data_IF_189640374946
#
_entry.id   IF_189640374946
#
_cell.length_a   1.000
_cell.length_b   1.000
_cell.length_c   1.000
_cell.angle_alpha   90.00
_cell.angle_beta   90.00
_cell.angle_gamma   90.00
#
_symmetry.space_group_name_H-M   'P 1'
#
loop_
_entity.id
_entity.type
_entity.pdbx_description
1 polymer ?
#
# COMPACT_ATOMS: atom_id res chain seq x y z
N UNK A 1 7.73 -8.68 4.25
CA UNK A 1 7.21 -9.89 3.23
C UNK A 1 8.48 -10.21 2.75
N UNK A 2 8.62 -11.61 2.43
CA UNK A 2 9.58 -12.52 1.55
C UNK A 2 8.67 -13.43 0.72
N UNK A 3 8.96 -12.83 -0.38
CA UNK A 3 8.38 -12.98 -1.47
C UNK A 3 8.28 -14.88 -2.00
N UNK A 4 7.40 -15.40 -1.69
CA UNK A 4 7.05 -16.97 -2.07
C UNK A 4 8.03 -17.36 -3.33
N UNK A 5 9.43 -18.00 -2.99
CA UNK A 5 10.19 -18.42 -3.78
C UNK A 5 9.42 -19.04 -5.29
N UNK A 6 8.41 -19.70 -5.09
CA UNK A 6 8.02 -21.01 -5.72
C UNK A 6 6.92 -20.08 -6.30
N UNK A 7 6.40 -19.08 -6.65
CA UNK A 7 5.75 -18.06 -6.97
C UNK A 7 6.25 -16.64 -7.16
N UNK A 8 7.60 -16.48 -7.42
CA UNK A 8 8.21 -15.07 -7.76
C UNK A 8 9.51 -15.80 -8.98
N UNK A 9 9.83 -14.77 -9.97
CA UNK A 9 10.02 -15.25 -10.86
C UNK A 9 10.67 -13.28 -11.28
N UNK A 10 12.43 -13.71 -11.36
CA UNK A 10 13.22 -12.61 -11.81
C UNK A 10 13.26 -13.00 -13.54
N UNK A 11 13.29 -11.87 -14.31
CA UNK A 11 13.53 -12.51 -15.56
C UNK A 11 13.81 -11.16 -16.78
N UNK A 12 13.85 -11.81 -17.73
CA UNK A 12 13.89 -10.16 -18.88
C UNK A 12 12.59 -10.08 -19.18
N UNK A 13 11.57 -9.58 -18.59
CA UNK A 13 10.39 -8.90 -18.71
C UNK A 13 9.96 -7.56 -19.03
N UNK A 14 11.11 -6.41 -19.87
CA UNK A 14 10.58 -5.50 -20.13
C UNK A 14 10.34 -5.28 -21.23
N UNK A 15 8.63 -4.67 -21.28
CA UNK A 15 7.50 -4.39 -22.32
C UNK A 15 8.52 -3.84 -23.93
N UNK A 16 9.92 -3.03 -23.48
CA UNK A 16 10.73 -2.78 -25.10
C UNK A 16 12.22 -3.68 -25.75
N UNK A 17 11.83 -5.17 -24.64
CA UNK A 17 12.60 -6.13 -25.31
C UNK A 17 11.88 -6.45 -26.36
N UNK A 18 12.42 -7.12 -27.56
CA UNK A 18 11.52 -7.78 -28.47
C UNK A 18 11.39 -9.32 -27.92
N UNK A 19 11.71 -9.56 -27.14
CA UNK A 19 11.55 -11.14 -26.76
C UNK A 19 10.43 -11.10 -25.29
N UNK A 20 10.17 -9.50 -25.23
CA UNK A 20 8.71 -9.59 -24.21
C UNK A 20 7.86 -11.06 -23.84
N UNK A 21 7.34 -11.00 -25.00
CA UNK A 21 5.98 -11.62 -25.76
C UNK A 21 6.12 -13.09 -25.20
N UNK A 22 7.33 -13.21 -26.21
CA UNK A 22 7.70 -15.06 -25.40
C UNK A 22 8.12 -15.19 -24.31
N UNK A 23 8.76 -14.60 -23.69
CA UNK A 23 9.53 -14.78 -22.48
C UNK A 23 8.34 -14.74 -21.20
N UNK A 24 7.43 -13.75 -21.60
CA UNK A 24 6.18 -13.41 -20.73
C UNK A 24 5.41 -14.69 -20.90
N UNK A 25 4.78 -14.92 -21.66
CA UNK A 25 4.27 -16.17 -21.81
C UNK A 25 4.73 -17.25 -21.46
N UNK A 26 6.18 -17.85 -21.44
CA UNK A 26 6.95 -18.78 -20.67
C UNK A 26 6.34 -18.36 -19.38
N UNK A 27 6.16 -17.59 -18.74
CA UNK A 27 6.09 -17.53 -17.61
C UNK A 27 4.80 -17.73 -17.16
N UNK A 28 3.81 -17.05 -17.73
CA UNK A 28 2.51 -17.83 -17.46
C UNK A 28 1.55 -19.01 -17.84
N UNK A 29 2.25 -19.32 -18.69
CA UNK A 29 2.74 -21.06 -18.87
C UNK A 29 3.09 -21.88 -17.52
N UNK A 30 4.27 -21.38 -17.49
CA UNK A 30 5.24 -22.20 -16.28
C UNK A 30 4.60 -22.23 -15.22
N UNK A 31 3.57 -20.69 -14.70
CA UNK A 31 2.71 -20.93 -13.94
C UNK A 31 1.33 -20.96 -13.36
N UNK A 32 0.63 -21.30 -14.66
CA UNK A 32 -0.52 -21.53 -15.19
C UNK A 32 -1.67 -20.36 -14.39
N UNK A 33 -1.02 -18.95 -14.52
CA UNK A 33 -1.49 -17.79 -14.89
C UNK A 33 -2.66 -17.35 -15.95
N UNK A 34 -3.62 -17.39 -15.49
CA UNK A 34 -5.01 -17.32 -16.20
C UNK A 34 -5.47 -15.73 -16.49
N UNK A 35 -4.84 -14.62 -15.19
CA UNK A 35 -5.29 -13.63 -15.41
C UNK A 35 -4.13 -12.73 -15.35
N UNK A 36 -4.28 -11.58 -15.77
CA UNK A 36 -3.38 -10.66 -15.60
C UNK A 36 -4.13 -9.02 -15.21
N UNK A 37 -2.87 -8.59 -13.92
CA UNK A 37 -3.90 -6.96 -13.43
C UNK A 37 -2.55 -6.40 -13.82
N UNK A 38 -2.62 -5.55 -14.61
CA UNK A 38 -1.58 -4.14 -14.92
C UNK A 38 -1.87 -3.17 -13.72
N UNK A 39 -0.59 -2.96 -12.87
CA UNK A 39 -0.65 -2.00 -11.50
C UNK A 39 0.08 -0.31 -12.27
N UNK A 40 0.65 -0.65 -13.74
CA UNK A 40 1.06 0.55 -14.20
C UNK A 40 0.50 0.92 -15.49
N UNK A 41 0.06 2.35 -15.70
CA UNK A 41 -0.50 2.93 -17.05
C UNK A 41 0.40 2.50 -18.36
N UNK A 42 1.36 2.59 -18.63
CA UNK A 42 1.85 2.25 -19.35
C UNK A 42 2.30 0.85 -19.83
N UNK A 43 2.11 -0.08 -18.72
CA UNK A 43 2.07 -1.47 -19.31
C UNK A 43 0.71 -2.47 -19.18
N UNK A 44 -0.32 -1.55 -18.58
CA UNK A 44 -1.92 -1.64 -18.99
C UNK A 44 -2.06 -1.27 -20.18
N UNK A 45 -1.63 -0.23 -20.92
CA UNK A 45 -1.74 0.30 -22.22
C UNK A 45 -0.82 -0.97 -23.50
N UNK A 46 0.59 -1.34 -23.17
CA UNK A 46 0.84 -1.87 -24.15
C UNK A 46 0.58 -3.84 -24.07
N UNK A 47 0.59 -4.23 -22.47
CA UNK A 47 -0.64 -5.12 -22.55
C UNK A 47 -2.02 -5.73 -23.26
N UNK A 48 -2.35 -4.18 -23.26
CA UNK A 48 -4.06 -4.54 -24.02
C UNK A 48 -3.81 -4.03 -25.44
N UNK A 49 -2.43 -3.49 -25.97
CA UNK A 49 -2.71 -3.40 -27.33
C UNK A 49 -1.84 -5.00 -27.87
N UNK A 50 -0.99 -5.63 -27.00
CA UNK A 50 -0.26 -7.41 -27.78
C UNK A 50 -1.45 -7.84 -27.17
N UNK A 51 -2.97 -7.89 -26.26
CA UNK A 51 -3.72 -8.62 -25.25
C UNK A 51 -3.97 -10.31 -26.01
N UNK A 52 -4.01 -10.42 -27.70
CA UNK A 52 -4.37 -11.47 -28.72
C UNK A 52 -3.49 -12.45 -28.44
N UNK A 53 -1.99 -12.20 -28.01
CA UNK A 53 -0.77 -12.77 -28.56
C UNK A 53 -0.51 -12.91 -26.88
N UNK A 54 -1.00 -12.81 -25.98
CA UNK A 54 -0.75 -13.13 -24.14
C UNK A 54 -1.49 -14.84 -24.28
N UNK A 55 -1.10 -15.71 -23.65
CA UNK A 55 -2.00 -16.60 -23.02
C UNK A 55 -2.24 -16.60 -21.73
N UNK A 56 -2.86 -15.65 -21.04
CA UNK A 56 -3.95 -14.77 -20.25
C UNK A 56 -4.41 -13.87 -20.63
N UNK A 57 -5.88 -13.69 -19.99
CA UNK A 57 -6.87 -12.68 -19.75
C UNK A 57 -6.47 -11.61 -19.04
N UNK A 58 -6.62 -9.84 -19.75
CA UNK A 58 -6.34 -8.91 -19.29
C UNK A 58 -7.45 -8.26 -17.98
N UNK A 59 -6.99 -8.02 -16.77
CA UNK A 59 -7.91 -7.91 -16.14
C UNK A 59 -7.84 -5.90 -15.81
N UNK A 60 -8.33 -5.49 -16.97
CA UNK A 60 -8.47 -3.86 -17.22
C UNK A 60 -9.65 -3.19 -17.91
N UNK A 61 -9.34 -1.70 -17.71
CA UNK A 61 -10.66 -1.43 -18.99
C UNK A 61 -9.62 -1.43 -20.29
N UNK A 62 -10.24 -1.44 -21.79
CA UNK A 62 -10.22 -1.65 -23.08
C UNK A 62 -9.43 -0.82 -23.43
N UNK A 63 -8.48 -1.33 -24.23
CA UNK A 63 -7.33 -0.69 -25.36
C UNK A 63 -7.96 1.03 -25.27
N UNK A 64 -8.48 1.65 -25.82
CA UNK A 64 -9.13 3.10 -25.80
C UNK A 64 -9.04 3.65 -24.95
N UNK A 65 -9.66 3.10 -23.71
CA UNK A 65 -9.60 3.89 -22.43
C UNK A 65 -8.09 3.79 -21.85
N UNK A 66 -7.37 2.49 -22.34
CA UNK A 66 -5.94 2.69 -21.61
C UNK A 66 -4.96 3.48 -22.22
N UNK A 67 -5.37 3.87 -24.04
CA UNK A 67 -4.91 4.84 -24.56
C UNK A 67 -5.05 5.84 -24.15
N UNK A 68 -6.25 6.61 -23.92
CA UNK A 68 -6.69 8.36 -23.22
C UNK A 68 -5.91 8.15 -21.47
N UNK A 69 -6.14 7.36 -21.02
CA UNK A 69 -5.60 7.57 -19.45
C UNK A 69 -4.49 7.45 -19.55
N UNK A 70 -3.44 7.37 -20.53
CA UNK A 70 -1.86 7.44 -20.59
C UNK A 70 -1.62 8.96 -21.40
N UNK A 71 -2.17 8.97 -22.48
CA UNK A 71 -2.16 10.22 -23.18
C UNK A 71 -2.87 11.71 -22.64
N UNK A 72 -2.48 12.89 -21.89
CA UNK A 72 -3.36 13.45 -21.33
C UNK A 72 -4.34 14.76 -22.06
N UNK A 73 -3.30 14.89 -23.17
CA UNK A 73 -3.45 15.47 -24.27
C UNK A 73 -5.24 14.94 -24.96
N UNK A 74 -5.04 13.79 -25.14
CA UNK A 74 -6.20 12.91 -26.02
C UNK A 74 -7.26 13.08 -24.57
N UNK A 75 -6.69 13.07 -23.63
CA UNK A 75 -7.94 13.02 -22.72
C UNK A 75 -8.52 14.41 -22.02
N UNK A 76 -8.05 15.31 -22.45
CA UNK A 76 -8.33 16.64 -22.24
C UNK A 76 -9.07 17.19 -23.56
N UNK A 77 -8.82 16.60 -24.84
CA UNK A 77 -10.00 16.90 -26.17
C UNK A 77 -10.62 16.23 -25.84
N UNK A 78 -11.04 14.99 -25.81
CA UNK A 78 -12.20 14.10 -25.74
C UNK A 78 -12.62 14.79 -24.90
N UNK A 79 -12.61 15.16 -23.45
CA UNK A 79 -13.61 15.73 -22.43
C UNK A 79 -13.96 17.07 -22.66
N UNK A 80 -13.21 18.33 -23.49
CA UNK A 80 -13.04 19.47 -23.90
C UNK A 80 -14.52 20.06 -23.65
N UNK A 81 -15.61 19.63 -23.82
CA UNK A 81 -16.54 20.06 -23.67
C UNK A 81 -17.70 20.01 -22.13
N UNK A 82 -17.06 19.60 -21.38
CA UNK A 82 -17.20 19.41 -20.06
C UNK A 82 -16.20 20.39 -18.93
N UNK A 83 -17.80 21.04 -18.03
CA UNK A 83 -17.11 22.03 -17.54
C UNK A 83 -15.79 21.52 -16.42
N UNK A 84 -15.69 20.54 -16.08
CA UNK A 84 -14.60 20.15 -15.32
C UNK A 84 -13.11 19.68 -16.30
N UNK A 85 -13.48 20.05 -17.33
CA UNK A 85 -11.55 20.01 -17.78
C UNK A 85 -10.85 21.20 -17.69
N UNK A 86 -9.92 21.38 -16.99
CA UNK A 86 -9.00 22.42 -16.86
C UNK A 86 -8.77 23.28 -18.50
N UNK A 87 -8.49 24.75 -18.44
CA UNK A 87 -8.15 25.43 -19.67
C UNK A 87 -7.14 25.21 -19.86
N UNK A 88 -7.16 24.45 -21.14
CA UNK A 88 -5.56 23.72 -21.67
C UNK A 88 -5.63 24.99 -22.94
N UNK A 89 -4.04 24.99 -22.53
CA UNK A 89 -3.29 25.96 -23.27
C UNK A 89 -2.89 24.96 -24.77
N UNK A 90 -2.84 25.51 -25.83
CA UNK A 90 -2.13 25.32 -27.26
C UNK A 90 -1.34 26.36 -28.10
N UNK A 91 -0.35 25.87 -28.77
CA UNK A 91 0.58 26.89 -29.53
C UNK A 91 -0.73 27.67 -30.95
N UNK A 92 -0.25 28.67 -31.32
CA UNK A 92 0.94 29.57 -30.87
C UNK A 92 1.12 30.27 -29.29
N UNK A 93 0.09 29.70 -28.28
CA UNK A 93 -0.19 30.41 -26.89
C UNK A 93 -0.03 31.83 -26.83
N UNK A 94 -1.27 32.34 -27.65
CA UNK A 94 -1.53 33.76 -27.94
C UNK A 94 -1.90 34.22 -26.04
N UNK A 95 -2.87 33.00 -25.37
CA UNK A 95 -3.97 34.21 -24.57
C UNK A 95 -3.79 33.15 -23.25
N UNK A 96 -2.07 33.30 -22.65
CA UNK A 96 -2.16 32.55 -21.44
C UNK A 96 -2.15 33.54 -20.31
N UNK A 97 -2.55 33.23 -19.05
CA UNK A 97 -3.46 33.55 -18.20
C UNK A 97 -1.93 32.51 -17.01
N UNK A 98 -1.22 33.51 -16.76
CA UNK A 98 -0.44 33.12 -15.76
C UNK A 98 -0.89 33.37 -13.66
N UNK A 99 -0.47 32.22 -13.15
CA UNK A 99 0.67 31.34 -13.14
C UNK A 99 -0.06 29.80 -14.28
N UNK A 100 0.73 29.46 -14.90
CA UNK A 100 0.49 28.02 -15.84
C UNK A 100 0.96 27.02 -15.05
N UNK A 101 0.28 25.70 -15.34
CA UNK A 101 0.89 24.63 -15.16
C UNK A 101 1.84 23.70 -16.75
N UNK A 102 2.69 23.10 -16.02
CA UNK A 102 3.15 22.58 -17.87
C UNK A 102 3.32 21.18 -17.05
N UNK A 103 2.98 20.02 -17.70
CA UNK A 103 3.23 18.66 -17.16
C UNK A 103 3.54 17.73 -18.31
N UNK A 104 4.04 16.50 -18.57
CA UNK A 104 4.52 15.64 -19.67
C UNK A 104 3.26 15.44 -20.19
N UNK A 105 2.61 15.01 -21.48
CA UNK A 105 1.30 14.80 -21.77
C UNK A 105 1.42 12.97 -21.64
N UNK A 106 2.38 12.25 -21.49
CA UNK A 106 2.68 10.90 -21.04
C UNK A 106 3.44 10.85 -19.65
N UNK A 107 3.57 10.53 -18.17
CA UNK A 107 3.96 10.44 -17.47
C UNK A 107 3.35 10.13 -16.11
N UNK A 108 4.22 10.02 -15.11
CA UNK A 108 4.03 10.05 -13.70
C UNK A 108 4.81 10.14 -12.86
N UNK A 109 3.78 10.16 -11.35
CA UNK A 109 4.59 10.67 -10.23
C UNK A 109 5.14 12.22 -10.18
N UNK A 110 4.60 12.84 -10.70
CA UNK A 110 4.79 14.29 -10.99
C UNK A 110 6.43 14.65 -11.89
N UNK A 111 7.09 13.85 -12.04
CA UNK A 111 8.07 13.92 -13.09
C UNK A 111 7.73 14.81 -14.47
N UNK A 112 8.87 15.91 -14.00
CA UNK A 112 8.67 16.98 -15.11
C UNK A 112 7.73 17.99 -15.65
N UNK A 113 6.83 17.82 -14.24
CA UNK A 113 5.77 18.75 -14.24
C UNK A 113 6.47 20.23 -13.50
N UNK A 114 6.12 21.45 -13.75
CA UNK A 114 6.35 22.69 -13.21
C UNK A 114 5.35 23.87 -13.43
N UNK A 115 5.57 24.86 -12.27
CA UNK A 115 4.70 26.00 -12.51
C UNK A 115 5.51 26.85 -12.99
N UNK A 116 4.81 27.88 -14.08
CA UNK A 116 5.53 28.53 -14.77
C UNK A 116 5.06 30.12 -14.23
N UNK A 117 5.08 30.93 -13.59
CA UNK A 117 4.71 32.53 -13.16
C UNK A 117 4.41 32.93 -14.11
N UNK A 118 5.23 33.28 -14.77
CA UNK A 118 5.37 34.61 -15.57
C UNK A 118 5.23 34.51 -17.45
N UNK A 119 5.15 35.32 -18.33
CA UNK A 119 5.45 35.09 -19.81
C UNK A 119 6.79 34.98 -19.77
N UNK A 120 7.85 35.69 -19.45
CA UNK A 120 9.35 35.74 -19.11
C UNK A 120 9.61 34.21 -19.21
N UNK A 121 9.12 33.39 -18.02
CA UNK A 121 9.35 32.29 -17.57
C UNK A 121 8.84 31.11 -18.94
N UNK A 122 8.02 31.42 -19.58
CA UNK A 122 7.08 30.39 -20.49
C UNK A 122 8.35 30.56 -21.43
N UNK A 123 8.09 31.89 -22.16
CA UNK A 123 9.18 32.26 -23.16
C UNK A 123 10.17 31.31 -23.25
N UNK A 124 11.31 31.16 -21.92
CA UNK A 124 12.26 30.26 -21.87
C UNK A 124 12.51 28.85 -22.31
N UNK A 125 11.14 28.64 -21.98
CA UNK A 125 10.73 27.18 -22.10
C UNK A 125 10.07 26.36 -23.42
N UNK A 126 9.62 27.41 -23.85
CA UNK A 126 8.15 27.39 -25.07
C UNK A 126 8.95 26.56 -26.05
N UNK A 127 10.15 26.19 -25.93
CA UNK A 127 10.87 25.23 -27.45
C UNK A 127 10.91 24.11 -27.14
N UNK A 128 11.19 24.09 -25.76
CA UNK A 128 11.18 22.24 -24.80
C UNK A 128 9.59 21.72 -24.18
N UNK A 129 8.73 22.85 -24.86
CA UNK A 129 7.33 22.10 -24.55
C UNK A 129 7.24 20.80 -25.73
N UNK A 130 8.00 20.10 -26.78
CA UNK A 130 7.15 19.32 -27.22
C UNK A 130 7.11 18.16 -26.36
N UNK A 131 5.89 17.53 -26.84
CA UNK A 131 5.24 16.66 -25.92
C UNK A 131 4.80 16.60 -24.54
N UNK A 132 4.46 18.30 -23.77
CA UNK A 132 4.06 18.95 -22.90
C UNK A 132 2.67 19.07 -23.08
N UNK A 133 1.92 19.58 -21.68
CA UNK A 133 0.57 19.70 -21.67
C UNK A 133 0.76 21.30 -20.96
N UNK A 134 0.15 21.79 -21.47
CA UNK A 134 -0.21 23.22 -20.69
C UNK A 134 -1.83 23.82 -19.78
N UNK A 135 -1.64 23.86 -19.07
CA UNK A 135 -2.84 24.16 -18.67
C UNK A 135 -2.95 25.14 -17.05
N UNK A 136 -3.94 25.73 -17.01
CA UNK A 136 -4.20 26.58 -15.96
C UNK A 136 -3.57 25.94 -14.86
N UNK A 137 -3.04 27.44 -13.96
CA UNK A 137 -3.04 26.84 -12.52
C UNK A 137 -4.48 26.32 -11.64
N UNK A 138 -4.12 25.02 -11.05
CA UNK A 138 -4.89 24.74 -10.02
C UNK A 138 -4.93 24.97 -8.49
N UNK A 139 -4.91 26.31 -8.02
CA UNK A 139 -4.39 26.39 -6.42
C UNK A 139 -5.15 25.56 -4.80
N UNK A 140 -6.11 24.61 -5.19
CA UNK A 140 -7.16 24.15 -4.13
C UNK A 140 -6.67 22.75 -4.20
N UNK A 141 -7.59 22.00 -3.09
CA UNK A 141 -7.10 20.99 -2.75
C UNK A 141 -6.93 19.93 -3.88
N UNK A 142 -6.46 19.11 -3.61
CA UNK A 142 -6.13 17.66 -4.65
C UNK A 142 -6.46 16.45 -3.80
N UNK A 143 -7.59 15.65 -5.02
CA UNK A 143 -8.39 14.36 -4.50
C UNK A 143 -8.15 13.32 -5.01
N UNK A 144 -8.18 11.58 -4.82
CA UNK A 144 -8.16 11.09 -5.84
C UNK A 144 -9.53 10.41 -5.45
N UNK A 145 -10.34 9.90 -6.09
CA UNK A 145 -11.50 9.56 -6.40
C UNK A 145 -11.30 7.74 -6.95
N UNK A 146 -10.93 6.78 -5.93
CA UNK A 146 -11.15 5.56 -6.37
C UNK A 146 -12.69 4.71 -6.75
N UNK A 147 -12.58 4.03 -8.06
CA UNK A 147 -13.92 3.99 -8.81
C UNK A 147 -13.20 2.66 -8.76
N UNK A 148 -15.31 2.07 -9.21
CA UNK A 148 -15.23 0.44 -9.88
C UNK A 148 -16.19 0.48 -10.92
N UNK A 149 -16.36 0.01 -11.65
CA UNK A 149 -17.41 -0.47 -12.95
C UNK A 149 -17.15 -1.63 -13.25
N UNK A 150 -18.71 -2.35 -13.28
CA UNK A 150 -18.84 -3.89 -13.77
C UNK A 150 -19.14 -3.87 -15.00
N UNK A 151 -18.45 -5.69 -15.59
CA UNK A 151 -19.18 -5.92 -16.59
C UNK A 151 -20.47 -5.48 -17.60
N UNK A 152 -21.17 -5.02 -16.49
CA UNK A 152 -22.39 -4.49 -16.92
C UNK A 152 -22.27 -2.75 -17.44
N UNK A 153 -21.68 -2.19 -17.26
CA UNK A 153 -20.83 -0.94 -16.99
C UNK A 153 -21.40 -0.02 -16.22
N UNK A 154 -22.39 -0.65 -15.33
CA UNK A 154 -22.23 0.07 -13.93
C UNK A 154 -21.30 0.26 -13.14
N UNK A 155 -21.45 1.94 -12.82
CA UNK A 155 -20.46 2.10 -11.52
C UNK A 155 -21.01 1.95 -10.30
N UNK A 156 -20.19 0.84 -10.01
CA UNK A 156 -20.71 0.58 -8.42
C UNK A 156 -20.80 1.31 -7.20
N UNK A 157 -19.13 1.61 -7.55
CA UNK A 157 -18.57 2.29 -6.26
C UNK A 157 -17.75 3.64 -6.88
N UNK A 158 -17.42 4.71 -5.83
CA UNK A 158 -17.17 6.08 -6.42
C UNK A 158 -16.58 6.98 -4.72
N UNK A 159 -15.66 6.26 -4.19
CA UNK A 159 -14.72 7.11 -3.21
C UNK A 159 -13.62 8.25 -3.43
N UNK A 160 -13.99 9.70 -2.93
CA UNK A 160 -12.96 10.20 -2.66
C UNK A 160 -12.15 10.07 -1.64
N UNK A 161 -11.27 10.96 -1.63
CA UNK A 161 -10.13 11.09 -0.46
C UNK A 161 -8.82 11.88 -1.06
N UNK A 162 -8.39 12.38 0.37
CA UNK A 162 -7.70 13.76 0.01
C UNK A 162 -6.00 13.46 -0.26
N UNK A 163 -5.64 14.30 -0.50
CA UNK A 163 -3.91 14.08 -0.63
C UNK A 163 -3.48 14.85 -0.28
N UNK A 164 -3.25 14.74 1.28
CA UNK A 164 -2.54 15.87 2.07
C UNK A 164 -1.08 15.75 2.31
N UNK A 165 -0.56 14.55 2.11
CA UNK A 165 0.98 14.56 2.44
C UNK A 165 1.23 13.85 0.93
N UNK A 166 2.11 14.08 0.08
CA UNK A 166 2.53 13.19 -1.13
C UNK A 166 4.07 13.70 -1.02
N UNK A 167 5.03 12.14 -1.33
CA UNK A 167 5.71 11.85 -1.75
C UNK A 167 5.96 10.95 -2.26
N UNK A 168 7.35 11.21 -3.34
CA UNK A 168 7.74 10.24 -4.55
C UNK A 168 7.00 9.40 -4.77
N UNK A 169 5.51 10.46 -5.55
CA UNK A 169 4.74 10.24 -6.42
C UNK A 169 3.49 9.77 -5.47
N UNK A 170 3.77 9.13 -4.40
CA UNK A 170 2.35 8.50 -3.44
C UNK A 170 2.08 9.13 -2.58
N UNK A 171 0.62 9.20 -2.03
CA UNK A 171 0.00 9.42 -0.75
C UNK A 171 0.55 9.06 0.28
N UNK A 172 1.21 9.55 1.60
CA UNK A 172 1.67 9.24 2.56
C UNK A 172 0.81 9.44 3.53
N UNK A 173 -0.31 10.28 3.38
CA UNK A 173 -1.55 10.81 4.57
C UNK A 173 -2.84 11.20 3.52
N UNK A 174 -3.66 10.23 3.34
CA UNK A 174 -5.15 10.49 3.18
C UNK A 174 -6.39 10.56 4.29
N UNK A 175 -7.24 11.17 4.22
CA UNK A 175 -8.70 11.38 4.67
C UNK A 175 -9.44 10.39 3.79
N UNK A 176 -10.49 10.28 4.47
CA UNK A 176 -11.71 10.10 3.77
C UNK A 176 -12.72 11.21 3.72
N UNK A 177 -13.35 11.82 1.76
CA UNK A 177 -13.88 12.63 1.67
C UNK A 177 -15.09 12.53 1.36
N UNK A 178 -16.41 12.85 1.59
CA UNK A 178 -17.73 13.09 1.64
C UNK A 178 -18.09 13.02 0.07
N UNK A 179 -18.63 11.75 -0.68
CA UNK A 179 -18.82 11.90 -2.05
C UNK A 179 -19.90 13.28 -2.45
N UNK A 180 -19.55 14.21 -3.39
CA UNK A 180 -20.41 15.08 -3.61
C UNK A 180 -21.19 14.93 -5.11
N UNK A 181 -22.26 15.31 -5.29
CA UNK A 181 -22.54 15.16 -6.43
C UNK A 181 -21.65 15.57 -7.70
N UNK A 182 -21.19 16.45 -7.49
CA UNK A 182 -20.12 17.27 -8.53
C UNK A 182 -19.30 16.01 -8.75
N UNK A 183 -18.13 15.60 -7.83
CA UNK A 183 -17.67 14.42 -8.10
C UNK A 183 -18.26 13.49 -8.73
N UNK A 184 -19.44 12.78 -8.19
CA UNK A 184 -20.00 11.07 -8.61
C UNK A 184 -20.39 11.81 -10.23
N UNK A 185 -20.41 13.00 -10.72
CA UNK A 185 -21.10 13.54 -11.98
C UNK A 185 -20.28 13.27 -12.91
N UNK A 186 -18.80 13.78 -12.89
CA UNK A 186 -17.34 13.21 -12.88
C UNK A 186 -16.77 12.00 -13.25
N UNK A 187 -17.27 11.15 -12.53
CA UNK A 187 -17.24 9.42 -12.20
C UNK A 187 -17.89 9.12 -13.38
N UNK A 188 -19.16 9.10 -13.18
CA UNK A 188 -20.37 8.85 -14.51
C UNK A 188 -20.02 9.25 -15.73
N UNK A 189 -19.79 10.36 -16.27
CA UNK A 189 -19.09 11.05 -17.64
C UNK A 189 -18.42 10.17 -18.02
N UNK A 190 -16.75 10.16 -17.15
CA UNK A 190 -15.40 9.11 -17.34
C UNK A 190 -15.84 7.91 -17.72
N UNK A 191 -16.44 7.11 -16.79
CA UNK A 191 -16.91 5.87 -16.82
C UNK A 191 -17.47 5.43 -17.84
N UNK A 192 -18.80 6.38 -18.33
CA UNK A 192 -19.71 6.24 -19.82
C UNK A 192 -18.56 6.41 -20.84
N UNK A 193 -18.09 7.10 -20.67
CA UNK A 193 -17.57 7.75 -22.23
C UNK A 193 -16.37 6.92 -22.76
N UNK A 194 -15.58 6.59 -21.82
CA UNK A 194 -14.35 5.67 -22.02
C UNK A 194 -14.91 3.99 -21.73
N UNK A 195 -16.27 3.46 -21.23
CA UNK A 195 -16.56 2.48 -21.09
C UNK A 195 -15.59 1.59 -20.08
N UNK A 196 -15.12 2.17 -18.95
CA UNK A 196 -14.60 2.02 -18.01
C UNK A 196 -15.04 0.72 -17.73
N UNK A 197 -13.85 -0.38 -17.01
CA UNK A 197 -14.31 -1.66 -16.49
C UNK A 197 -13.59 -2.18 -15.68
N UNK A 198 -13.31 -2.46 -14.15
CA UNK A 198 -12.57 -3.00 -13.20
C UNK A 198 -12.70 -1.85 -12.60
N UNK A 199 -11.29 -1.84 -11.71
CA UNK A 199 -10.85 -0.70 -10.56
C UNK A 199 -10.53 0.12 -11.81
N UNK A 200 -10.43 1.41 -11.13
CA UNK A 200 -10.13 2.46 -11.64
C UNK A 200 -9.93 3.56 -10.96
N UNK A 201 -9.00 5.06 -11.33
CA UNK A 201 -9.38 6.27 -10.73
C UNK A 201 -9.01 7.56 -11.27
N UNK A 202 -9.53 8.42 -10.81
CA UNK A 202 -9.58 10.09 -11.60
C UNK A 202 -8.88 10.59 -10.27
N UNK A 203 -7.96 11.75 -10.90
CA UNK A 203 -7.69 13.04 -9.65
C UNK A 203 -7.94 14.05 -10.25
N UNK A 204 -8.53 14.88 -9.35
CA UNK A 204 -9.24 16.17 -9.41
C UNK A 204 -8.31 17.18 -8.09
N UNK A 205 -8.36 18.49 -8.64
CA UNK A 205 -8.00 19.45 -8.26
C UNK A 205 -9.18 20.61 -8.51
N UNK A 206 -8.72 21.43 -7.10
CA UNK A 206 -9.77 22.41 -6.95
C UNK A 206 -9.20 23.96 -7.48
N UNK A 207 -9.80 24.59 -8.53
CA UNK A 207 -10.14 25.86 -8.99
C UNK A 207 -9.62 26.78 -8.28
N UNK A 208 -9.17 28.30 -8.64
CA UNK A 208 -9.14 29.06 -7.72
C UNK A 208 -10.54 29.84 -7.32
N UNK A 209 -11.63 29.44 -7.64
CA UNK A 209 -12.87 29.56 -7.44
C UNK A 209 -13.90 28.01 -6.69
N UNK A 210 -12.88 26.97 -6.41
CA UNK A 210 -13.42 26.07 -5.79
C UNK A 210 -14.16 24.74 -6.23
N UNK A 211 -13.79 24.99 -8.13
CA UNK A 211 -14.44 24.00 -8.94
C UNK A 211 -13.54 22.89 -8.91
N UNK A 212 -14.19 21.71 -8.96
CA UNK A 212 -13.38 20.78 -9.01
C UNK A 212 -12.90 20.44 -10.48
N UNK A 213 -11.56 20.52 -10.65
CA UNK A 213 -11.04 19.95 -12.17
C UNK A 213 -10.32 18.85 -12.40
N UNK A 214 -10.63 17.97 -13.46
CA UNK A 214 -9.65 17.41 -13.81
C UNK A 214 -8.23 17.11 -13.79
N UNK A 215 -7.26 16.24 -13.34
CA UNK A 215 -6.24 16.59 -13.75
C UNK A 215 -5.82 15.56 -14.47
N UNK A 216 -6.08 13.95 -14.20
CA UNK A 216 -5.72 12.74 -15.21
C UNK A 216 -6.74 11.57 -14.05
N UNK A 217 -6.68 10.96 -15.38
CA UNK A 217 -7.68 9.09 -14.44
C UNK A 217 -6.76 8.26 -15.34
N UNK A 218 -7.25 7.25 -14.83
CA UNK A 218 -6.27 6.27 -14.57
C UNK A 218 -7.04 4.93 -14.43
N UNK A 219 -6.97 3.39 -15.60
CA UNK A 219 -7.48 2.42 -15.40
C UNK A 219 -6.58 1.39 -14.56
N UNK A 220 -6.07 1.39 -14.06
CA UNK A 220 -5.39 0.96 -13.12
C UNK A 220 -5.80 0.94 -11.66
N UNK A 221 -5.13 0.36 -10.59
CA UNK A 221 -4.99 0.53 -9.31
C UNK A 221 -4.38 1.51 -9.14
N UNK A 222 -5.23 2.27 -7.81
CA UNK A 222 -4.27 3.40 -6.99
C UNK A 222 -3.12 3.18 -6.30
N UNK A 223 -1.68 3.74 -6.39
CA UNK A 223 -1.47 3.06 -5.13
C UNK A 223 -1.76 3.57 -3.59
N UNK A 224 -2.67 3.97 -3.22
CA UNK A 224 -3.09 3.95 -2.06
C UNK A 224 -4.54 3.54 -1.86
N UNK A 225 -5.08 3.00 -2.90
CA UNK A 225 -6.33 1.52 -2.42
C UNK A 225 -6.27 0.74 -1.77
N UNK A 226 -5.14 0.78 -0.91
CA UNK A 226 -5.56 0.15 0.56
C UNK A 226 -6.43 0.89 1.26
N UNK A 227 -6.25 2.38 1.35
CA UNK A 227 -7.23 3.18 1.79
C UNK A 227 -8.62 2.29 2.17
N UNK A 228 -9.50 2.10 1.20
CA UNK A 228 -10.69 1.99 0.62
C UNK A 228 -10.76 0.75 0.72
N UNK A 229 -9.71 -0.06 0.83
CA UNK A 229 -10.01 -1.80 1.54
C UNK A 229 -10.04 -1.88 2.88
N UNK A 230 -9.69 -1.16 3.64
CA UNK A 230 -10.59 -1.24 5.13
C UNK A 230 -11.18 -0.51 5.34
N UNK A 231 -12.46 0.01 4.16
CA UNK A 231 -13.46 0.22 4.36
C UNK A 231 -14.32 -0.59 3.49
N UNK A 232 -13.87 -1.76 3.65
CA UNK A 232 -14.69 -3.72 2.71
C UNK A 232 -14.37 -3.11 1.36
N UNK A 233 -13.91 -2.52 0.42
CA UNK A 233 -13.41 -2.35 -1.16
C UNK A 233 -12.21 -3.03 -1.12
N UNK A 234 -12.79 -4.59 -1.90
CA UNK A 234 -11.10 -5.39 -2.31
C UNK A 234 -11.63 -5.14 -4.19
N UNK A 235 -10.34 -3.89 -4.46
CA UNK A 235 -10.66 -3.62 -6.00
C UNK A 235 -9.78 -4.92 -6.81
N UNK A 236 -9.16 -5.68 -6.40
CA UNK A 236 -8.70 -6.79 -6.76
C UNK A 236 -9.61 -7.32 -7.07
N UNK A 237 -9.88 -7.84 -6.07
CA UNK A 237 -11.34 -9.46 -6.03
C UNK A 237 -12.57 -9.26 -6.93
N UNK A 238 -12.65 -8.04 -6.64
CA UNK A 238 -13.67 -7.18 -7.36
C UNK A 238 -13.65 -7.65 -8.88
N UNK A 239 -12.64 -7.12 -9.34
CA UNK A 239 -12.18 -6.90 -11.17
C UNK A 239 -11.92 -8.67 -11.58
N UNK A 240 -11.16 -9.11 -10.48
CA UNK A 240 -11.07 -10.61 -10.92
C UNK A 240 -12.33 -11.15 -10.91
N UNK A 241 -13.22 -11.25 -9.80
CA UNK A 241 -14.35 -11.63 -10.31
C UNK A 241 -15.48 -11.39 -11.27
N UNK A 242 -15.65 -9.69 -11.56
CA UNK A 242 -15.79 -9.17 -12.38
C UNK A 242 -15.75 -9.70 -14.10
N UNK A 243 -14.17 -9.97 -13.90
CA UNK A 243 -13.48 -10.57 -15.12
C UNK A 243 -13.92 -11.94 -15.43
N UNK A 244 -13.92 -12.85 -14.20
CA UNK A 244 -14.59 -14.10 -14.55
C UNK A 244 -16.03 -14.66 -14.74
N UNK A 245 -16.73 -13.42 -15.14
CA UNK A 245 -18.18 -13.40 -15.91
C UNK A 245 -19.01 -13.44 -14.48
N UNK A 246 -18.51 -13.32 -12.98
CA UNK A 246 -19.61 -13.28 -11.47
C UNK A 246 -20.40 -11.56 -11.45
N UNK A 247 -21.31 -11.63 -10.96
CA UNK A 247 -22.11 -10.07 -10.66
C UNK A 247 -21.76 -10.10 -9.25
N UNK A 248 -20.87 -8.96 -9.12
CA UNK A 248 -20.60 -8.45 -8.05
C UNK A 248 -21.08 -7.22 -7.14
N UNK A 249 -21.50 -6.94 -5.81
CA UNK A 249 -21.95 -6.19 -5.10
C UNK A 249 -20.38 -5.57 -4.57
N UNK A 250 -21.09 -4.41 -3.54
CA UNK A 250 -20.37 -3.07 -2.96
C UNK A 250 -20.93 -3.43 -1.70
N UNK A 251 -19.79 -3.80 -0.61
CA UNK A 251 -20.21 -3.63 0.90
C UNK A 251 -19.45 -2.75 1.60
N UNK A 252 -19.47 -1.84 1.83
CA UNK A 252 -18.88 -0.44 2.18
C UNK A 252 -19.33 -0.26 3.66
N UNK A 253 -17.86 -0.16 4.28
CA UNK A 253 -18.30 0.49 5.58
C UNK A 253 -18.16 1.71 5.55
N UNK A 254 -19.17 2.44 5.73
CA UNK A 254 -19.40 4.05 6.09
C UNK A 254 -18.83 4.73 7.28
N UNK A 255 -17.34 4.89 7.58
CA UNK A 255 -17.06 5.98 8.82
C UNK A 255 -15.80 6.45 8.24
N UNK A 256 -15.28 7.54 8.81
CA UNK A 256 -14.48 8.27 8.59
C UNK A 256 -12.96 7.30 9.03
N UNK A 257 -12.22 7.49 8.13
CA UNK A 257 -10.94 7.01 7.93
C UNK A 257 -9.77 7.97 7.57
N UNK A 258 -8.82 7.47 7.97
CA UNK A 258 -7.27 8.11 8.15
C UNK A 258 -5.98 7.02 7.77
N UNK A 259 -5.84 7.55 6.64
CA UNK A 259 -4.47 6.33 6.73
C UNK A 259 -3.05 7.46 6.75
N UNK A 260 -2.11 6.68 7.79
CA UNK A 260 -0.60 7.53 7.61
C UNK A 260 0.32 5.84 7.02
N UNK A 261 1.03 6.41 6.14
CA UNK A 261 2.11 5.70 5.54
C UNK A 261 3.10 5.55 6.13
N UNK A 262 3.78 4.49 6.62
CA UNK A 262 5.07 4.59 6.90
C UNK A 262 6.14 3.39 6.37
N UNK A 263 7.56 3.63 6.45
CA UNK A 263 8.15 2.78 6.33
C UNK A 263 8.68 1.58 7.32
N UNK A 264 8.08 0.31 6.94
CA UNK A 264 7.76 -0.67 8.24
C UNK A 264 9.54 -1.77 7.97
N UNK A 265 10.68 -1.24 8.65
CA UNK A 265 11.30 -2.45 9.09
C UNK A 265 10.78 -3.76 9.06
N UNK A 266 11.68 -4.41 8.53
CA UNK A 266 11.12 -6.20 8.81
C UNK A 266 12.68 -7.03 8.56
N UNK A 267 12.61 -8.06 10.02
CA UNK A 267 14.04 -8.67 10.03
C UNK A 267 13.81 -10.19 9.74
N UNK A 268 14.90 -10.76 9.68
CA UNK A 268 14.90 -12.14 9.63
C UNK A 268 15.99 -12.81 10.04
N UNK A 269 15.43 -13.24 11.70
CA UNK A 269 16.14 -13.80 12.07
C UNK A 269 16.77 -15.06 12.14
N UNK A 270 18.21 -15.36 12.22
CA UNK A 270 18.90 -16.03 11.05
C UNK A 270 19.40 -17.54 12.64
N UNK A 271 19.08 -17.02 13.98
CA UNK A 271 19.28 -17.92 14.96
C UNK A 271 18.47 -18.93 15.16
N UNK A 272 18.85 -20.77 15.16
CA UNK A 272 17.92 -21.49 15.96
C UNK A 272 17.29 -21.71 16.79
N UNK A 273 16.65 -21.63 17.92
CA UNK A 273 16.02 -21.76 19.25
C UNK A 273 14.64 -22.72 19.21
N UNK A 274 14.67 -23.46 20.14
CA UNK A 274 13.27 -24.06 20.73
C UNK A 274 13.50 -23.74 21.82
N UNK A 275 13.49 -22.69 22.49
CA UNK A 275 13.06 -21.98 23.99
C UNK A 275 12.99 -20.79 24.30
N UNK A 276 12.18 -20.02 24.40
CA UNK A 276 11.69 -18.45 24.65
C UNK A 276 11.64 -18.41 26.06
N UNK A 277 12.60 -17.55 26.79
CA UNK A 277 12.31 -16.82 28.28
C UNK A 277 12.00 -15.73 27.57
N UNK A 278 11.09 -15.37 28.37
CA UNK A 278 10.64 -13.36 28.41
C UNK A 278 10.41 -13.94 29.64
N UNK A 279 10.82 -12.57 30.42
CA UNK A 279 10.45 -11.66 31.48
C UNK A 279 9.28 -11.29 31.88
N UNK A 280 8.70 -11.22 33.15
CA UNK A 280 7.00 -10.48 33.15
C UNK A 280 6.84 -9.38 33.41
N UNK A 281 7.85 -9.14 34.02
CA UNK A 281 7.64 -7.06 34.67
C UNK A 281 8.41 -6.51 33.82
N UNK A 282 7.73 -5.48 33.73
CA UNK A 282 8.43 -4.28 32.47
C UNK A 282 8.70 -4.52 31.01
N UNK A 283 8.52 -6.00 30.84
CA UNK A 283 8.53 -6.87 29.14
C UNK A 283 7.59 -7.01 28.73
N UNK A 284 6.88 -8.33 29.15
CA UNK A 284 5.57 -9.15 29.30
C UNK A 284 4.00 -8.14 29.73
N UNK A 285 4.08 -7.47 30.92
CA UNK A 285 3.46 -6.26 31.64
C UNK A 285 4.68 -5.08 31.34
N UNK A 286 3.92 -3.86 30.44
CA UNK A 286 4.64 -3.07 30.77
C UNK A 286 3.90 -1.69 30.75
N UNK A 287 4.12 -0.58 31.91
CA UNK A 287 3.25 0.55 32.64
C UNK A 287 2.01 -0.09 32.55
N UNK A 288 1.64 -0.83 33.55
CA UNK A 288 0.41 -1.84 33.72
C UNK A 288 -0.28 -2.17 32.75
N UNK A 289 0.01 -2.53 31.57
CA UNK A 289 -0.87 -3.19 30.46
C UNK A 289 0.43 -4.33 29.92
N UNK A 290 -0.85 -4.92 28.81
CA UNK A 290 -0.02 -5.82 28.29
C UNK A 290 0.51 -5.55 26.99
N UNK A 291 1.96 -6.23 26.55
CA UNK A 291 2.99 -5.73 25.98
C UNK A 291 2.09 -6.93 24.84
N UNK A 292 1.54 -6.82 23.50
CA UNK A 292 0.91 -7.05 22.53
C UNK A 292 1.97 -7.57 21.59
N UNK A 293 2.82 -7.09 21.15
CA UNK A 293 3.90 -7.72 20.66
C UNK A 293 4.59 -9.04 21.23
N UNK A 294 5.15 -8.62 22.51
CA UNK A 294 5.15 -9.82 23.68
C UNK A 294 4.45 -11.29 23.25
N UNK A 295 3.19 -11.08 23.38
CA UNK A 295 1.69 -12.15 23.04
C UNK A 295 2.41 -12.63 22.49
N UNK A 296 1.76 -11.76 20.79
CA UNK A 296 2.33 -12.21 19.40
C UNK A 296 3.54 -12.96 19.21
N UNK A 297 4.63 -12.82 20.09
CA UNK A 297 5.71 -13.80 19.78
C UNK A 297 5.77 -15.13 20.94
N UNK A 298 4.97 -15.25 22.04
CA UNK A 298 4.28 -15.88 22.86
C UNK A 298 3.82 -17.37 21.73
N UNK A 299 2.61 -16.63 21.71
CA UNK A 299 1.82 -17.62 20.55
C UNK A 299 2.37 -17.75 19.54
N UNK A 300 3.09 -16.61 18.46
CA UNK A 300 4.30 -17.54 17.59
C UNK A 300 4.69 -18.84 17.91
N UNK A 301 5.58 -18.52 19.12
CA UNK A 301 6.41 -19.35 19.50
C UNK A 301 6.23 -20.99 20.10
N UNK A 302 4.70 -20.76 20.58
CA UNK A 302 3.98 -22.27 21.00
C UNK A 302 3.23 -23.12 19.48
N UNK A 303 3.04 -21.76 18.46
CA UNK A 303 2.48 -22.62 17.07
C UNK A 303 3.74 -23.02 16.27
N UNK A 304 4.98 -22.91 16.74
CA UNK A 304 6.14 -23.21 16.25
C UNK A 304 6.52 -24.47 17.01
N UNK A 305 6.06 -25.09 17.41
CA UNK A 305 6.43 -25.79 19.12
C UNK A 305 7.77 -25.37 19.96
N UNK A 306 7.81 -23.91 19.93
CA UNK A 306 8.96 -23.59 20.83
C UNK A 306 8.09 -23.51 21.88
N UNK A 307 9.16 -23.91 23.08
CA UNK A 307 8.68 -23.59 24.56
C UNK A 307 9.20 -22.24 25.12
N UNK A 308 8.09 -22.52 25.93
CA UNK A 308 8.02 -20.74 26.01
C UNK A 308 7.71 -20.66 27.97
N UNK A 309 8.44 -19.80 28.16
CA UNK A 309 9.25 -20.02 29.89
C UNK A 309 8.86 -18.44 30.52
N UNK A 310 8.25 -18.50 31.38
CA UNK A 310 8.05 -17.31 31.87
C UNK A 310 8.83 -17.32 33.21
N UNK A 311 10.16 -16.06 32.95
CA UNK A 311 10.77 -15.21 34.57
C UNK A 311 10.43 -14.67 34.96
N UNK A 312 10.04 -14.07 36.04
CA UNK A 312 9.79 -13.34 37.13
C UNK A 312 10.59 -12.93 38.25
N UNK A 313 10.54 -11.75 38.93
CA UNK A 313 10.91 -11.33 39.97
C UNK A 313 9.76 -10.25 40.78
N UNK A 314 8.76 -10.97 40.10
CA UNK A 314 7.72 -9.97 40.82
C UNK A 314 7.11 -9.93 42.13
N UNK A 315 6.90 -8.73 42.55
CA UNK A 315 6.68 -8.70 44.47
C UNK A 315 5.20 -8.83 44.25
N UNK A 316 4.45 -10.00 44.96
CA UNK A 316 3.48 -10.14 44.87
C UNK A 316 2.67 -11.92 44.28
N UNK A 317 1.40 -11.76 44.36
CA UNK A 317 0.91 -13.12 43.84
C UNK A 317 0.94 -12.70 42.43
N UNK A 318 1.72 -13.93 41.96
CA UNK A 318 1.59 -13.72 39.80
C UNK A 318 0.52 -14.01 39.62
N UNK A 319 -0.10 -14.93 40.15
CA UNK A 319 -1.64 -15.70 39.59
C UNK A 319 -2.37 -14.50 39.65
N UNK A 320 -2.21 -13.53 40.81
CA UNK A 320 -3.65 -12.67 41.00
C UNK A 320 -3.13 -11.48 39.64
N UNK A 321 -1.88 -11.47 39.06
CA UNK A 321 -1.44 -10.52 38.27
C UNK A 321 -1.60 -11.12 37.07
N UNK A 322 -1.39 -12.04 36.86
CA UNK A 322 -1.78 -12.79 35.56
C UNK A 322 -3.25 -12.88 34.75
N UNK A 323 -4.37 -13.33 36.09
CA UNK A 323 -5.38 -13.15 36.06
C UNK A 323 -6.22 -12.03 35.46
N UNK A 324 -5.43 -10.34 36.32
CA UNK A 324 -5.50 -9.02 36.41
C UNK A 324 -5.24 -9.04 34.61
N UNK A 325 -4.66 -9.71 34.20
CA UNK A 325 -4.05 -8.89 32.58
C UNK A 325 -4.81 -10.00 32.04
N UNK A 326 -5.62 -11.15 32.16
CA UNK A 326 -6.13 -11.90 31.01
C UNK A 326 -5.18 -12.87 30.81
N UNK A 327 -3.65 -12.96 31.05
CA UNK A 327 -3.10 -14.18 30.75
C UNK A 327 -3.12 -15.57 31.38
N UNK A 328 -3.58 -16.24 30.39
CA UNK A 328 -3.67 -17.86 31.09
C UNK A 328 -1.99 -18.31 31.46
N UNK A 329 -1.58 -18.67 32.61
CA UNK A 329 -0.89 -19.57 32.84
C UNK A 329 -0.23 -20.65 31.88
N UNK A 330 -1.38 -21.48 31.90
CA UNK A 330 -1.38 -21.92 30.36
C UNK A 330 -0.73 -21.72 28.48
N UNK A 331 -0.16 -20.46 28.67
CA UNK A 331 0.63 -19.81 27.90
C UNK A 331 1.96 -20.16 28.35
N UNK A 332 2.63 -20.80 29.14
CA UNK A 332 3.64 -21.14 29.58
C UNK A 332 4.04 -22.54 29.69
N UNK A 333 4.76 -23.06 29.09
CA UNK A 333 5.83 -24.41 29.41
C UNK A 333 5.42 -24.37 30.73
N UNK A 334 6.30 -23.40 31.39
CA UNK A 334 7.00 -23.06 32.95
C UNK A 334 6.95 -21.78 33.03
N UNK A 335 6.47 -21.54 34.47
CA UNK A 335 7.07 -20.47 35.17
C UNK A 335 7.73 -20.30 36.08
N UNK A 336 8.64 -19.36 36.49
CA UNK A 336 9.92 -19.65 37.02
C UNK A 336 10.00 -18.58 38.05
N UNK A 337 9.50 -17.98 39.29
CA UNK A 337 9.31 -17.12 39.96
C UNK A 337 11.05 -17.16 40.92
N UNK A 338 11.89 -16.23 40.48
CA UNK A 338 13.10 -16.28 40.81
C UNK A 338 13.15 -14.91 42.46
N UNK A 339 13.80 -15.77 43.05
CA UNK A 339 14.19 -15.41 44.30
C UNK A 339 15.46 -13.83 44.31
N UNK A 340 14.58 -12.83 45.07
CA UNK A 340 15.42 -11.29 45.00
C UNK A 340 16.91 -11.52 45.26
N UNK A 341 17.62 -10.55 44.03
CA UNK A 341 19.13 -10.76 44.19
C UNK A 341 19.68 -11.83 43.24
N UNK A 342 18.93 -13.23 43.06
CA UNK A 342 19.55 -14.09 41.71
C UNK A 342 19.89 -13.61 40.33
N UNK A 343 20.06 -14.50 39.71
CA UNK A 343 20.23 -14.12 38.62
C UNK A 343 19.63 -15.33 37.83
N UNK A 344 18.87 -14.46 36.37
CA UNK A 344 18.09 -14.80 35.32
C UNK A 344 18.97 -15.87 34.61
N UNK A 345 20.64 -15.70 34.55
CA UNK A 345 21.24 -16.72 33.79
C UNK A 345 20.97 -17.88 34.54
N UNK A 346 20.95 -18.02 35.99
CA UNK A 346 20.53 -19.57 37.38
C UNK A 346 19.45 -20.38 36.42
N UNK A 347 18.55 -20.01 35.88
CA UNK A 347 17.30 -20.31 35.49
C UNK A 347 17.06 -20.75 34.22
N UNK A 348 18.22 -20.12 33.14
CA UNK A 348 18.37 -20.45 31.59
C UNK A 348 19.03 -21.86 31.04
N UNK A 349 18.46 -22.31 30.45
CA UNK A 349 18.91 -23.54 29.06
C UNK A 349 20.27 -22.40 28.43
N UNK A 350 21.08 -22.90 28.35
CA UNK A 350 22.17 -22.61 27.18
C UNK A 350 22.02 -23.30 25.63
N UNK A 351 21.47 -24.11 25.42
CA UNK A 351 20.99 -24.64 24.38
C UNK A 351 19.54 -24.23 23.63
N UNK A 352 19.99 -23.56 22.57
CA UNK A 352 18.47 -23.04 21.62
C UNK A 352 17.67 -22.50 22.22
N UNK A 353 18.38 -21.23 23.13
CA UNK A 353 17.45 -20.47 24.03
C UNK A 353 17.79 -19.15 23.28
N UNK A 354 16.68 -18.11 23.44
CA UNK A 354 16.78 -16.60 23.60
C UNK A 354 15.91 -15.98 24.89
N UNK A 355 16.19 -14.88 25.10
CA UNK A 355 15.72 -14.30 26.25
C UNK A 355 15.68 -12.88 25.79
N UNK A 356 14.31 -12.63 26.48
CA UNK A 356 13.61 -11.26 26.07
C UNK A 356 13.54 -10.50 27.66
N UNK A 357 14.03 -9.40 28.04
CA UNK A 357 13.78 -9.03 29.37
C UNK A 357 14.31 -7.16 28.82
N UNK A 358 13.84 -6.70 29.74
CA UNK A 358 13.86 -4.68 29.77
C UNK A 358 15.67 -4.51 30.41
N UNK A 359 15.95 -5.36 31.53
CA UNK A 359 16.97 -5.14 32.36
C UNK A 359 17.91 -5.37 31.85
N UNK A 360 18.76 -4.64 31.20
CA UNK A 360 20.47 -4.47 30.68
C UNK A 360 21.19 -5.19 31.63
N UNK A 361 21.21 -5.19 32.91
CA UNK A 361 22.14 -6.23 33.32
C UNK A 361 21.51 -7.93 33.63
N UNK A 362 20.53 -7.91 33.62
CA UNK A 362 20.39 -9.48 33.22
C UNK A 362 20.58 -10.17 31.95
N UNK A 363 20.31 -9.41 30.48
CA UNK A 363 20.78 -9.62 29.54
C UNK A 363 21.83 -9.62 30.04
N UNK A 364 22.71 -8.61 29.53
CA UNK A 364 24.39 -8.48 30.07
C UNK A 364 25.11 -10.20 30.91
N UNK A 365 24.21 -10.35 31.80
CA UNK A 365 24.75 -11.79 32.42
C UNK A 365 24.33 -12.60 31.96
N UNK A 366 22.80 -13.18 31.03
CA UNK A 366 23.13 -14.18 30.59
C UNK A 366 23.45 -14.25 29.30
N UNK A 367 23.90 -13.34 28.76
CA UNK A 367 24.69 -13.19 27.39
C UNK A 367 26.28 -13.72 27.42
N UNK A 368 26.67 -13.12 28.39
CA UNK A 368 28.10 -13.17 29.06
C UNK A 368 28.09 -14.70 29.54
N UNK A 369 27.31 -15.48 30.59
CA UNK A 369 27.30 -16.69 30.99
C UNK A 369 26.60 -17.72 29.75
N UNK A 370 25.94 -17.56 29.24
CA UNK A 370 25.27 -18.24 28.41
C UNK A 370 25.47 -18.54 26.96
N UNK A 371 26.19 -17.28 26.54
CA UNK A 371 26.58 -16.82 25.12
C UNK A 371 25.21 -17.07 24.13
N UNK A 372 24.16 -17.10 24.58
CA UNK A 372 22.61 -16.98 23.92
C UNK A 372 22.15 -15.50 23.45
N UNK A 373 21.27 -15.69 22.69
CA UNK A 373 21.02 -14.00 22.14
C UNK A 373 19.85 -13.38 23.06
N UNK A 374 20.16 -12.33 23.45
CA UNK A 374 19.26 -11.58 24.54
C UNK A 374 18.83 -10.36 23.86
N UNK A 375 17.52 -9.62 24.19
CA UNK A 375 16.61 -8.49 23.58
C UNK A 375 16.21 -7.93 24.65
N UNK A 376 16.23 -6.83 24.09
CA UNK A 376 15.26 -5.87 24.64
C UNK A 376 14.43 -6.22 24.31
N UNK A 377 13.16 -4.82 24.63
CA UNK A 377 11.26 -4.94 24.67
C UNK A 377 11.14 -4.62 23.19
N UNK A 378 12.00 -3.48 23.21
CA UNK A 378 11.86 -2.98 21.64
C UNK A 378 12.63 -3.73 20.28
N UNK A 379 13.51 -4.14 20.82
CA UNK A 379 14.38 -5.32 19.90
C UNK A 379 13.67 -6.42 19.36
N UNK A 380 13.17 -7.47 20.34
CA UNK A 380 11.90 -8.25 20.57
C UNK A 380 11.17 -8.70 19.18
N UNK A 381 10.82 -7.33 18.59
CA UNK A 381 10.14 -7.48 17.07
C UNK A 381 10.79 -8.11 16.14
N UNK A 382 12.11 -8.35 15.80
CA UNK A 382 12.66 -8.93 14.81
C UNK A 382 12.52 -10.43 15.45
N UNK A 383 11.78 -11.11 16.43
CA UNK A 383 11.84 -12.47 16.34
C UNK A 383 10.25 -12.77 16.02
N UNK A 384 9.09 -11.89 15.35
CA UNK A 384 8.42 -12.21 15.02
C UNK A 384 8.17 -12.44 13.48
N UNK A 385 7.96 -13.64 13.05
CA UNK A 385 7.82 -14.12 11.59
C UNK A 385 6.85 -13.63 11.53
N UNK A 386 6.75 -12.37 9.90
CA UNK A 386 5.65 -11.45 9.32
C UNK A 386 5.14 -12.44 8.24
N UNK A 387 5.80 -13.93 7.91
CA UNK A 387 5.26 -14.93 6.85
C UNK A 387 3.86 -15.66 7.11
N UNK A 388 3.32 -15.29 8.20
CA UNK A 388 2.41 -16.09 8.92
C UNK A 388 0.75 -14.85 9.15
N UNK A 389 1.16 -13.55 8.78
CA UNK A 389 0.22 -12.53 8.14
C UNK A 389 -0.19 -12.50 6.79
#
# INVERSE_FOLDING_TARGET
MLYPKDHFCIGNFFINSPEFIHNFNQMLDAFEIEWIIPTHDTIALYLEEVAEQLHAEMVCSNKWASYVARNKQVMFDELKDETFVPTVYHAPYSDLEFPVFVKPNIGEGAKGACLIKSKEGFERLKNDLNNMVVCEYLPGMEYTVDCFTDRHGRLLFVGPRTRERIGMGITFQSCRKELTNEIYRIAEIISRKFRLRGAWFFQIKEDKNGVMKLMEFSVRMAGTMVFYRQLGINFPALSLFDAMGMDVTILFNDYPLQIERCIKTAFRFGYKYDTLYVDFDDTLIVNGAVNTTIVKLIYQSIQKGIKVVLLTKHVGDLNDSLAKYRISENLFDKIIHIIPGASKADYISPNGSVLIDNYFIERREVRERLNIPVFDVDAAACLIDESLL
#
